data_IF_575701905745
#
_entry.id   IF_575701905745
#
_cell.length_a   1.000
_cell.length_b   1.000
_cell.length_c   1.000
_cell.angle_alpha   90.00
_cell.angle_beta   90.00
_cell.angle_gamma   90.00
#
_symmetry.space_group_name_H-M   'P 1'
#
loop_
_entity.id
_entity.type
_entity.pdbx_description
1 polymer ?
#
# COMPACT_ATOMS: atom_id res chain seq x y z
N UNK A 1 -4.71 57.57 35.70
CA UNK A 1 -3.06 57.69 35.08
C UNK A 1 -3.19 58.12 33.77
N UNK A 2 -2.26 58.64 33.45
CA UNK A 2 -1.25 58.88 32.25
C UNK A 2 -0.70 57.41 32.31
N UNK A 3 -0.53 56.98 31.32
CA UNK A 3 -0.12 57.79 29.73
C UNK A 3 -0.04 56.98 28.40
N UNK A 4 -0.07 57.62 26.97
CA UNK A 4 -0.53 57.24 26.16
C UNK A 4 0.32 58.09 24.54
N UNK A 5 0.76 57.01 23.96
CA UNK A 5 1.83 57.84 22.53
C UNK A 5 2.64 58.50 22.79
N UNK A 6 3.66 58.90 21.48
CA UNK A 6 3.63 58.36 20.42
C UNK A 6 4.68 57.42 20.30
N UNK A 7 4.91 57.11 18.93
CA UNK A 7 5.20 57.74 17.68
C UNK A 7 5.26 56.37 16.47
N UNK A 8 5.69 56.35 14.96
CA UNK A 8 4.43 57.07 13.98
C UNK A 8 5.30 57.54 12.75
N UNK A 9 5.77 57.03 11.65
CA UNK A 9 6.21 57.21 10.28
C UNK A 9 5.75 55.54 9.60
N UNK A 10 5.16 56.11 8.57
CA UNK A 10 4.58 57.06 7.54
C UNK A 10 5.76 56.90 6.42
N UNK A 11 5.05 56.73 5.40
CA UNK A 11 6.08 57.53 3.55
C UNK A 11 7.05 55.95 3.41
N UNK A 12 6.66 55.41 1.64
CA UNK A 12 6.14 56.23 0.76
C UNK A 12 5.29 54.95 -0.37
N UNK A 13 4.17 55.55 -0.77
CA UNK A 13 3.84 54.96 -2.14
C UNK A 13 4.80 55.30 -3.47
N UNK A 14 5.76 54.60 -4.47
CA UNK A 14 5.50 54.98 -5.73
C UNK A 14 5.77 53.60 -6.62
N UNK A 15 5.30 53.48 -7.53
CA UNK A 15 5.34 52.22 -8.18
C UNK A 15 5.77 53.02 -9.66
N UNK A 16 6.65 52.28 -10.67
CA UNK A 16 7.35 51.92 -12.01
C UNK A 16 7.49 51.21 -12.68
N UNK A 17 6.34 50.48 -13.48
CA UNK A 17 7.20 49.64 -14.35
C UNK A 17 8.11 49.54 -15.81
N UNK A 18 8.52 49.13 -15.70
CA UNK A 18 9.66 48.76 -17.13
C UNK A 18 8.90 47.66 -17.60
N UNK A 19 8.89 47.11 -18.91
CA UNK A 19 9.07 45.39 -19.31
C UNK A 19 10.27 45.52 -20.22
N UNK A 20 11.19 44.42 -20.24
CA UNK A 20 11.63 43.91 -21.10
C UNK A 20 11.43 42.59 -21.78
N UNK A 21 11.11 42.17 -22.84
CA UNK A 21 10.61 41.79 -23.80
C UNK A 21 11.71 40.60 -24.23
N UNK A 22 12.04 39.33 -23.78
CA UNK A 22 12.83 38.32 -24.76
C UNK A 22 11.66 37.78 -25.03
N UNK A 23 11.68 37.90 -26.76
CA UNK A 23 11.16 36.55 -27.57
C UNK A 23 11.81 35.53 -27.85
N UNK A 24 11.48 34.17 -26.94
CA UNK A 24 12.43 32.96 -27.88
C UNK A 24 11.15 32.46 -29.10
N UNK A 25 11.91 32.85 -29.91
CA UNK A 25 10.62 32.33 -31.34
C UNK A 25 10.98 31.07 -31.57
N UNK A 26 9.78 29.88 -31.05
CA UNK A 26 10.41 28.37 -31.62
C UNK A 26 9.71 27.88 -32.14
N UNK A 27 9.65 27.97 -33.54
CA UNK A 27 8.60 27.42 -34.24
C UNK A 27 8.77 26.03 -34.94
N UNK A 28 8.07 24.96 -35.05
CA UNK A 28 8.55 23.82 -35.34
C UNK A 28 7.45 22.61 -35.14
N UNK A 29 6.43 22.65 -36.19
CA UNK A 29 5.92 21.55 -36.78
C UNK A 29 4.29 21.32 -35.85
N UNK A 30 3.47 21.40 -36.19
CA UNK A 30 1.85 20.94 -35.13
C UNK A 30 2.20 19.43 -35.97
N UNK A 31 2.57 18.40 -35.56
CA UNK A 31 1.89 17.09 -35.34
C UNK A 31 0.64 16.77 -34.33
N UNK A 32 -0.15 15.56 -34.92
CA UNK A 32 -1.19 15.33 -33.87
C UNK A 32 -1.10 14.36 -33.11
N UNK A 33 -0.54 14.10 -32.55
CA UNK A 33 0.30 13.26 -31.86
C UNK A 33 -0.57 13.24 -30.50
N UNK A 34 -1.37 12.74 -30.35
CA UNK A 34 -2.36 12.77 -28.71
C UNK A 34 -1.54 11.38 -27.60
N UNK A 35 -0.24 11.91 -26.96
CA UNK A 35 0.25 11.23 -27.07
C UNK A 35 0.00 10.76 -24.90
N UNK A 36 -1.04 10.53 -24.32
CA UNK A 36 -1.35 10.72 -23.16
C UNK A 36 0.26 10.66 -22.36
N UNK A 37 0.50 11.93 -21.70
CA UNK A 37 1.46 11.69 -20.58
C UNK A 37 1.44 11.15 -19.81
N UNK A 38 1.43 9.80 -19.67
CA UNK A 38 1.32 8.79 -18.62
C UNK A 38 2.13 9.10 -17.66
N UNK A 39 2.08 10.04 -16.55
CA UNK A 39 2.84 9.83 -15.34
C UNK A 39 3.54 8.49 -14.67
N UNK A 40 4.67 8.50 -14.95
CA UNK A 40 5.91 7.79 -15.15
C UNK A 40 5.45 7.76 -13.27
N UNK A 41 5.21 7.09 -12.79
CA UNK A 41 4.84 6.96 -11.21
C UNK A 41 6.72 6.90 -10.53
N UNK A 42 7.23 7.26 -10.05
CA UNK A 42 8.48 6.65 -9.48
C UNK A 42 8.40 5.72 -9.06
N UNK A 43 9.46 4.76 -8.87
CA UNK A 43 9.78 3.71 -8.33
C UNK A 43 9.98 4.22 -6.92
N UNK A 44 9.30 3.74 -5.72
CA UNK A 44 9.67 3.67 -4.45
C UNK A 44 11.24 3.06 -4.30
N UNK A 45 11.83 4.00 -3.18
CA UNK A 45 13.10 3.76 -2.60
C UNK A 45 13.25 1.99 -2.24
N UNK A 46 14.09 1.66 -2.59
CA UNK A 46 14.17 0.47 -1.89
C UNK A 46 13.52 -0.98 -3.14
N UNK A 47 12.46 -0.40 -3.92
CA UNK A 47 12.10 -1.04 -5.28
C UNK A 47 12.68 -1.48 -6.42
N UNK A 48 12.57 -2.46 -6.91
CA UNK A 48 11.55 -3.53 -6.89
C UNK A 48 12.03 -4.28 -6.16
N UNK A 49 11.46 -5.40 -4.74
CA UNK A 49 11.86 -6.50 -4.23
C UNK A 49 11.24 -7.64 -4.16
N UNK A 50 12.37 -8.81 -4.87
CA UNK A 50 12.11 -9.92 -5.05
C UNK A 50 12.10 -10.91 -4.19
N UNK A 51 11.27 -11.19 -3.59
CA UNK A 51 11.18 -12.31 -2.76
C UNK A 51 11.10 -13.74 -3.33
N UNK A 52 11.78 -14.65 -2.08
CA UNK A 52 11.93 -16.31 -2.76
C UNK A 52 11.18 -17.01 -1.61
N UNK A 53 9.74 -17.07 -1.58
CA UNK A 53 9.34 -17.99 -0.02
C UNK A 53 8.79 -19.27 -0.88
N UNK A 54 9.09 -20.26 0.11
CA UNK A 54 8.46 -22.05 -0.62
C UNK A 54 8.85 -22.02 -1.63
N UNK A 55 9.92 -21.94 -2.91
CA UNK A 55 10.18 -22.02 -3.90
C UNK A 55 9.15 -21.15 -4.85
N UNK A 56 8.45 -20.68 -4.22
CA UNK A 56 7.78 -19.35 -5.17
C UNK A 56 8.40 -17.68 -4.97
N UNK A 57 8.40 -17.25 -6.00
CA UNK A 57 9.45 -16.07 -6.29
C UNK A 57 8.38 -15.11 -6.82
N UNK A 58 8.34 -14.10 -6.11
CA UNK A 58 7.37 -12.80 -6.31
C UNK A 58 8.25 -11.64 -6.52
N UNK A 59 8.00 -11.00 -7.10
CA UNK A 59 8.77 -9.26 -7.45
C UNK A 59 7.52 -8.70 -6.90
N UNK A 60 7.95 -7.76 -6.31
CA UNK A 60 6.99 -6.50 -5.87
C UNK A 60 7.57 -5.22 -6.44
N UNK A 61 6.73 -4.39 -7.41
CA UNK A 61 7.17 -3.17 -7.73
C UNK A 61 7.22 -2.12 -6.78
N UNK A 62 6.75 -1.98 -6.02
CA UNK A 62 6.24 -1.04 -4.64
C UNK A 62 5.99 -2.11 -3.36
N UNK A 63 5.76 -1.04 -2.08
CA UNK A 63 5.06 -1.92 -1.00
C UNK A 63 3.32 -2.11 -1.05
N UNK A 64 3.62 -3.17 -0.61
CA UNK A 64 1.97 -3.63 -0.78
C UNK A 64 1.24 -2.52 -0.09
N UNK A 65 0.03 -2.55 -0.51
CA UNK A 65 -1.07 -0.97 -0.19
C UNK A 65 -2.28 -1.64 0.29
N UNK A 66 -2.82 -3.14 0.32
CA UNK A 66 -3.87 -3.73 0.72
C UNK A 66 -3.63 -5.05 1.26
N UNK A 67 -3.58 -5.38 2.49
CA UNK A 67 -3.17 -7.11 2.75
C UNK A 67 -4.31 -7.52 3.72
N UNK A 68 -4.33 -8.72 3.55
CA UNK A 68 -5.43 -9.50 3.71
C UNK A 68 -4.15 -10.43 4.79
N UNK A 69 -4.24 -10.73 6.45
CA UNK A 69 -3.84 -11.29 7.21
C UNK A 69 -4.77 -12.81 7.62
N UNK A 70 -4.46 -13.59 7.55
CA UNK A 70 -5.35 -15.14 8.02
C UNK A 70 -3.72 -15.68 9.29
N UNK A 71 -4.69 -15.87 10.14
CA UNK A 71 -4.40 -16.59 11.67
C UNK A 71 -4.38 -14.74 12.34
N UNK A 72 -4.09 -15.14 14.17
CA UNK A 72 -3.97 -13.32 14.38
C UNK A 72 -2.31 -13.13 14.66
N UNK A 73 -1.61 -13.73 14.90
CA UNK A 73 -0.05 -13.60 14.72
C UNK A 73 0.51 -12.98 13.46
N UNK A 74 -0.33 -13.03 12.31
CA UNK A 74 0.08 -11.95 10.84
C UNK A 74 -0.14 -11.18 11.46
N UNK A 75 -1.26 -10.79 11.84
CA UNK A 75 -2.11 -9.88 12.39
C UNK A 75 -1.54 -8.46 13.29
N UNK A 76 -1.16 -9.36 14.31
CA UNK A 76 -0.27 -8.54 15.33
C UNK A 76 1.30 -8.01 14.94
N UNK A 77 1.63 -8.82 14.04
CA UNK A 77 3.11 -8.25 13.58
C UNK A 77 2.76 -7.27 12.46
N UNK A 78 1.80 -6.69 12.08
CA UNK A 78 1.70 -5.95 11.05
C UNK A 78 0.93 -4.80 11.63
N UNK A 79 0.14 -4.81 13.12
CA UNK A 79 0.05 -3.92 14.03
C UNK A 79 1.41 -3.18 15.15
N UNK A 80 2.13 -4.48 15.10
CA UNK A 80 3.28 -3.69 15.93
C UNK A 80 4.20 -3.56 14.67
N UNK A 81 4.26 -3.18 13.51
CA UNK A 81 4.85 -2.49 12.91
C UNK A 81 4.87 -1.43 12.17
N UNK A 82 3.39 -0.76 12.71
CA UNK A 82 2.88 0.48 12.24
C UNK A 82 2.18 0.26 11.01
N UNK A 83 1.80 -0.79 10.28
CA UNK A 83 0.66 -1.05 8.77
C UNK A 83 -0.58 -0.85 9.52
N UNK A 84 -1.29 -0.66 10.06
CA UNK A 84 -2.32 -0.93 10.43
C UNK A 84 -3.62 -0.28 8.82
N UNK A 85 -3.26 0.80 8.13
CA UNK A 85 -3.45 1.62 7.15
C UNK A 85 -3.49 0.63 5.72
N UNK A 86 -2.90 -0.07 5.95
CA UNK A 86 -2.28 -1.51 4.73
C UNK A 86 -3.55 -2.34 4.97
N UNK A 87 -3.99 -2.86 6.23
CA UNK A 87 -4.77 -3.76 6.41
C UNK A 87 -6.00 -3.69 5.82
N UNK A 88 -6.66 -4.39 4.70
CA UNK A 88 -7.88 -4.76 4.04
C UNK A 88 -8.58 -5.62 4.49
N UNK A 89 -8.06 -6.50 5.44
CA UNK A 89 -8.61 -7.31 6.50
C UNK A 89 -8.20 -8.67 6.98
N UNK A 90 -8.64 -8.89 7.98
CA UNK A 90 -7.99 -10.39 8.65
C UNK A 90 -8.98 -11.17 9.00
N UNK A 91 -8.32 -12.48 9.32
CA UNK A 91 -9.37 -13.91 9.48
C UNK A 91 -8.86 -14.83 10.37
N UNK A 92 -9.53 -15.49 10.94
CA UNK A 92 -9.23 -16.48 11.87
C UNK A 92 -8.29 -16.06 13.17
N UNK A 93 -9.18 -14.74 14.15
CA UNK A 93 -8.46 -15.15 15.56
C UNK A 93 -8.56 -16.47 16.32
N UNK A 94 -7.19 -16.49 17.02
CA UNK A 94 -6.95 -18.05 17.65
C UNK A 94 -6.89 -17.50 19.09
N UNK A 95 -6.85 -16.70 19.97
CA UNK A 95 -6.72 -15.91 21.12
C UNK A 95 -6.92 -15.38 21.74
N UNK A 96 -6.73 -14.44 22.78
CA UNK A 96 -7.14 -13.07 23.11
C UNK A 96 -5.93 -12.26 22.37
N UNK A 97 -6.11 -11.38 21.49
CA UNK A 97 -5.32 -10.24 21.08
C UNK A 97 -4.65 -9.40 22.21
N UNK A 98 -3.44 -8.85 22.15
CA UNK A 98 -2.79 -8.35 22.93
C UNK A 98 -3.28 -7.09 23.10
N UNK A 99 -3.18 -6.57 24.76
CA UNK A 99 -3.99 -5.37 25.06
C UNK A 99 -3.58 -4.10 24.62
N UNK A 100 -2.16 -3.85 24.06
CA UNK A 100 -1.65 -2.63 23.69
C UNK A 100 -2.16 -2.77 21.98
N UNK A 101 -2.35 -3.86 20.86
CA UNK A 101 -2.54 -4.05 19.60
C UNK A 101 -4.12 -3.73 19.94
N UNK A 102 -5.28 -4.19 20.56
CA UNK A 102 -6.72 -4.29 20.29
C UNK A 102 -7.21 -3.62 20.04
N UNK A 103 -7.45 -2.29 20.25
CA UNK A 103 -7.94 -1.19 19.69
C UNK A 103 -8.18 -0.76 17.97
N UNK A 104 -6.38 -1.36 17.93
CA UNK A 104 -6.39 -1.35 16.27
C UNK A 104 -6.84 -2.72 15.23
N UNK A 105 -6.46 -3.59 16.43
CA UNK A 105 -6.99 -5.14 15.56
C UNK A 105 -8.46 -5.12 15.54
N UNK A 106 -9.38 -4.26 16.44
CA UNK A 106 -10.92 -4.71 16.30
C UNK A 106 -11.56 -3.17 15.51
N UNK A 107 -10.28 -2.13 15.04
CA UNK A 107 -10.76 -1.76 13.70
C UNK A 107 -10.50 -2.19 12.34
N UNK A 108 -9.70 -3.99 12.22
CA UNK A 108 -9.52 -4.08 10.93
C UNK A 108 -11.02 -5.09 10.51
N UNK A 109 -10.87 -4.87 9.73
CA UNK A 109 -12.58 -5.79 8.38
C UNK A 109 -12.27 -7.42 9.19
N UNK A 110 -12.66 -7.86 9.84
CA UNK A 110 -12.88 -9.62 9.84
C UNK A 110 -13.42 -10.02 8.68
N UNK A 111 -13.00 -10.70 8.23
CA UNK A 111 -13.44 -11.82 6.54
C UNK A 111 -13.87 -12.90 7.20
N UNK A 112 -13.40 -13.48 8.18
CA UNK A 112 -13.93 -15.16 8.42
C UNK A 112 -13.30 -14.95 10.38
N UNK A 113 -13.92 -15.79 11.04
CA UNK A 113 -13.95 -16.64 12.35
C UNK A 113 -12.83 -18.12 11.97
N UNK A 114 -12.52 -18.09 11.00
CA UNK A 114 -11.73 -19.57 10.67
C UNK A 114 -10.83 -19.10 8.91
N UNK A 115 -10.22 -19.89 8.18
CA UNK A 115 -9.89 -19.76 7.32
C UNK A 115 -10.52 -19.32 6.33
N UNK A 116 -10.73 -18.08 5.68
CA UNK A 116 -11.57 -17.56 4.87
C UNK A 116 -11.83 -17.76 2.99
N UNK A 117 -12.95 -18.24 2.92
CA UNK A 117 -12.90 -18.48 1.24
C UNK A 117 -12.09 -17.52 0.08
N UNK A 118 -11.92 -18.10 -0.57
CA UNK A 118 -11.23 -17.75 -1.79
C UNK A 118 -12.22 -16.53 -2.29
N UNK A 119 -13.54 -16.16 -2.64
CA UNK A 119 -14.13 -15.19 -3.17
C UNK A 119 -14.02 -14.25 -1.90
N UNK A 120 -14.24 -14.50 -0.32
CA UNK A 120 -13.93 -13.57 0.56
C UNK A 120 -12.73 -13.13 0.12
N UNK A 121 -11.60 -13.46 0.06
CA UNK A 121 -10.10 -12.95 -0.59
C UNK A 121 -10.25 -11.81 -1.06
N UNK A 122 -11.02 -12.29 -2.12
CA UNK A 122 -10.77 -11.27 -3.68
C UNK A 122 -11.81 -10.46 -3.43
N UNK A 123 -13.05 -10.15 -3.36
CA UNK A 123 -13.85 -9.31 -2.24
C UNK A 123 -12.94 -7.87 -1.22
N UNK A 124 -11.92 -8.43 -1.16
CA UNK A 124 -11.34 -7.28 -0.21
C UNK A 124 -10.27 -6.65 -0.94
N UNK A 125 -10.37 -7.22 -2.38
CA UNK A 125 -9.30 -6.68 -3.53
C UNK A 125 -7.98 -6.32 -2.77
N UNK A 126 -7.39 -7.05 -1.93
CA UNK A 126 -5.88 -7.60 -1.65
C UNK A 126 -4.70 -7.32 -3.01
N UNK A 127 -3.51 -6.49 -2.61
CA UNK A 127 -1.93 -6.83 -3.30
C UNK A 127 -1.42 -8.41 -2.77
N UNK A 128 -1.61 -8.00 -1.62
CA UNK A 128 -1.17 -8.85 -0.40
C UNK A 128 -2.01 -10.17 0.12
N UNK A 129 -1.79 -11.56 0.31
CA UNK A 129 -1.94 -12.47 1.14
C UNK A 129 -0.81 -12.79 2.26
N UNK A 130 -1.15 -12.71 3.59
CA UNK A 130 0.22 -12.91 4.23
C UNK A 130 -0.78 -13.95 5.51
N UNK A 131 -0.48 -15.45 5.23
CA UNK A 131 -0.75 -16.18 6.63
C UNK A 131 0.28 -16.84 7.05
N UNK A 132 -0.19 -17.18 8.54
CA UNK A 132 0.43 -17.51 9.63
C UNK A 132 1.25 -18.91 8.97
N UNK A 133 0.29 -20.22 8.93
CA UNK A 133 0.75 -20.91 8.61
C UNK A 133 0.49 -21.90 7.05
N UNK A 134 1.42 -22.91 6.78
CA UNK A 134 1.45 -23.47 5.45
C UNK A 134 -0.09 -23.82 4.88
N UNK A 135 -0.46 -24.13 6.05
CA UNK A 135 -2.17 -24.67 5.76
C UNK A 135 -3.34 -23.74 5.30
N UNK A 136 -3.03 -22.43 5.69
CA UNK A 136 -4.13 -20.95 5.11
C UNK A 136 -3.49 -21.08 3.58
N UNK A 137 -3.39 -21.66 2.94
CA UNK A 137 -2.55 -21.89 1.18
C UNK A 137 -2.34 -23.06 0.85
N UNK A 138 -3.09 -24.40 1.50
CA UNK A 138 -3.52 -25.42 1.20
C UNK A 138 -4.55 -25.73 -0.01
N UNK A 139 -4.24 -26.96 -0.85
CA UNK A 139 -5.42 -27.12 -2.30
C UNK A 139 -6.94 -26.83 -1.65
N UNK A 140 -7.55 -27.28 -0.29
CA UNK A 140 -8.70 -27.14 0.28
C UNK A 140 -9.27 -25.79 0.41
N UNK A 141 -8.44 -24.99 1.26
CA UNK A 141 -8.86 -23.87 1.66
C UNK A 141 -8.81 -22.62 1.01
N UNK A 142 -8.76 -23.12 -0.50
CA UNK A 142 -9.33 -21.70 -1.56
C UNK A 142 -8.27 -20.44 -1.84
N UNK A 143 -7.69 -20.27 -0.93
CA UNK A 143 -6.65 -19.03 -0.75
C UNK A 143 -5.68 -19.18 -1.82
N UNK A 144 -5.35 -17.89 -2.85
CA UNK A 144 -4.59 -18.23 -4.18
C UNK A 144 -3.22 -18.55 -3.83
N UNK A 145 -2.91 -19.96 -4.53
CA UNK A 145 -1.78 -20.19 -4.63
C UNK A 145 -1.06 -20.05 -5.99
N UNK A 146 0.09 -19.11 -6.09
CA UNK A 146 0.77 -19.01 -7.55
C UNK A 146 1.58 -20.24 -7.66
N UNK A 147 1.47 -21.63 -8.22
CA UNK A 147 2.21 -22.17 -8.17
C UNK A 147 3.35 -22.45 -9.17
N UNK A 148 4.62 -22.47 -8.30
CA UNK A 148 5.82 -22.99 -9.81
C UNK A 148 5.54 -24.12 -9.79
N UNK A 149 5.99 -25.41 -11.23
CA UNK A 149 5.86 -26.35 -11.51
C UNK A 149 6.58 -27.32 -11.09
N UNK A 150 7.02 -27.31 -9.73
CA UNK A 150 8.31 -28.06 -9.37
C UNK A 150 7.91 -28.69 -8.06
N UNK A 151 7.20 -30.02 -7.41
CA UNK A 151 7.74 -30.86 -6.03
C UNK A 151 6.57 -30.52 -5.39
N UNK A 152 6.06 -31.44 -4.81
CA UNK A 152 5.22 -31.59 -3.76
C UNK A 152 5.33 -31.89 -2.53
N UNK A 153 5.03 -31.74 -1.44
CA UNK A 153 5.02 -32.16 0.29
C UNK A 153 5.82 -31.36 1.44
N UNK A 154 5.22 -30.13 1.36
CA UNK A 154 5.94 -29.84 2.53
C UNK A 154 4.98 -28.79 2.96
N UNK A 155 4.30 -28.35 3.95
CA UNK A 155 3.42 -27.39 4.86
C UNK A 155 4.37 -26.20 5.31
N UNK A 156 4.75 -25.55 4.74
CA UNK A 156 5.28 -24.31 4.96
C UNK A 156 4.23 -22.84 4.70
N UNK A 157 4.38 -21.80 5.42
CA UNK A 157 4.00 -20.75 5.52
C UNK A 157 4.12 -19.44 4.11
N UNK A 158 3.10 -20.06 3.08
CA UNK A 158 3.20 -19.05 2.25
C UNK A 158 2.69 -17.15 1.78
N UNK A 159 3.62 -16.66 1.07
CA UNK A 159 2.69 -15.73 0.86
C UNK A 159 2.50 -14.99 0.04
N UNK A 160 1.23 -14.34 -0.67
CA UNK A 160 0.62 -14.84 -1.79
C UNK A 160 0.21 -13.45 -2.55
N UNK A 161 0.33 -13.06 -3.93
CA UNK A 161 0.00 -11.60 -4.59
C UNK A 161 -1.65 -12.22 -5.03
N UNK A 162 -2.38 -12.38 -4.73
CA UNK A 162 -3.70 -12.06 -5.48
C UNK A 162 -3.47 -11.55 -6.72
N UNK A 163 -3.36 -11.94 -7.67
CA UNK A 163 -3.01 -11.42 -9.02
C UNK A 163 -4.57 -11.01 -9.49
N UNK A 164 -5.09 -9.62 -9.93
CA UNK A 164 -6.31 -8.98 -10.65
C UNK A 164 -5.99 -9.31 -12.25
N UNK A 165 -6.65 -10.88 -12.60
CA UNK A 165 -6.65 -11.16 -13.71
C UNK A 165 -7.43 -10.10 -14.84
N UNK A 166 -6.57 -9.53 -15.46
CA UNK A 166 -7.43 -8.70 -17.05
C UNK A 166 -7.96 -9.21 -17.87
#
# INVERSE_FOLDING_TARGET
MSLFTPARMRGFLRATAVSVVLLTVGCGASDAGGGDAKSTAAVPAGFPVTVDNCGVRTTYDRPPSRVVTIHQHPAELLLALGLEDRMAGTAFPDSAVLPELREKYEAIPELAEREPSFEKILDAEPDLVYGGYGSAFAENEGVPVRRSPTRASTPTSTVSTAGKSG
#
